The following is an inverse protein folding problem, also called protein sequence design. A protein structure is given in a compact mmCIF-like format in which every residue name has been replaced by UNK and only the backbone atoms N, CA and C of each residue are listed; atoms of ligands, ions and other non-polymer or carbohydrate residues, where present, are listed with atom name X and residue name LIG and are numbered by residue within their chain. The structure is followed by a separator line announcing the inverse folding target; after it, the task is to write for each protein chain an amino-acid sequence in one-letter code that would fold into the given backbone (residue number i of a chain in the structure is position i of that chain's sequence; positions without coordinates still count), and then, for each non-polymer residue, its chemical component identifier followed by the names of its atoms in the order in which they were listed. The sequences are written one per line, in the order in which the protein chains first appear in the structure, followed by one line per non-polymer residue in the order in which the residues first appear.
data_IF_721625856826
#
_entry.id   IF_721625856826
#
_cell.length_a   1.000
_cell.length_b   1.000
_cell.length_c   1.000
_cell.angle_alpha   90.00
_cell.angle_beta   90.00
_cell.angle_gamma   90.00
#
_symmetry.space_group_name_H-M   'P 1'
#
loop_
_entity.id
_entity.type
_entity.pdbx_description
1 polymer ?
#
# COMPACT_ATOMS: atom_id res chain seq x y z
N UNK A 1 -9.67 17.62 13.28
CA UNK A 1 -8.51 16.30 14.22
C UNK A 1 -7.99 17.64 15.08
N UNK A 2 -7.94 16.89 16.74
CA UNK A 2 -7.14 17.76 17.37
C UNK A 2 -5.63 18.11 16.84
N UNK A 3 -5.13 19.14 17.49
CA UNK A 3 -3.98 19.55 17.35
C UNK A 3 -2.54 18.40 18.47
N UNK A 4 -1.75 17.90 17.40
CA UNK A 4 -1.03 17.01 18.13
C UNK A 4 -0.27 18.18 19.66
N UNK A 5 -0.79 17.32 20.36
CA UNK A 5 -0.20 17.73 21.52
C UNK A 5 1.52 17.10 22.04
N UNK A 6 1.96 16.33 21.77
CA UNK A 6 2.48 15.54 22.29
C UNK A 6 3.71 15.04 20.79
N UNK A 7 5.33 14.86 20.88
CA UNK A 7 6.07 14.48 19.75
C UNK A 7 5.47 12.96 19.21
N UNK A 8 4.90 12.26 20.01
CA UNK A 8 4.69 11.01 19.91
C UNK A 8 3.31 10.94 18.69
N UNK A 9 2.97 11.93 18.54
CA UNK A 9 1.62 12.09 17.59
C UNK A 9 2.07 12.59 15.91
N UNK A 10 3.52 12.40 15.85
CA UNK A 10 3.87 13.44 14.56
C UNK A 10 4.75 12.14 14.00
N UNK A 11 4.97 11.50 13.08
CA UNK A 11 5.56 11.16 11.69
C UNK A 11 6.79 11.98 11.87
N UNK A 12 7.95 11.69 12.35
CA UNK A 12 9.30 12.26 11.86
C UNK A 12 9.61 12.12 10.66
N UNK A 13 9.84 12.87 9.57
CA UNK A 13 10.71 12.79 8.08
C UNK A 13 11.66 12.47 7.97
N UNK A 14 12.93 11.84 8.11
CA UNK A 14 14.00 11.44 7.74
C UNK A 14 14.70 12.70 6.70
N UNK A 15 14.75 13.73 6.81
CA UNK A 15 15.87 14.66 5.84
C UNK A 15 17.50 13.76 5.88
N UNK A 16 17.41 12.75 5.06
CA UNK A 16 18.49 12.38 4.76
C UNK A 16 19.47 12.94 3.15
N UNK A 17 20.93 13.27 3.10
CA UNK A 17 21.24 13.59 2.09
C UNK A 17 21.27 13.25 1.14
N UNK A 18 21.81 13.51 -0.14
CA UNK A 18 21.86 13.38 -1.52
C UNK A 18 22.33 12.00 -1.65
N UNK A 19 23.45 11.67 -1.24
CA UNK A 19 24.06 10.34 -1.64
C UNK A 19 23.25 8.85 -1.16
N UNK A 20 22.54 9.06 -0.13
CA UNK A 20 22.14 8.20 0.54
C UNK A 20 20.94 7.62 -0.26
N UNK A 21 20.52 8.74 -0.90
CA UNK A 21 18.80 8.97 -1.82
C UNK A 21 19.46 8.06 -3.29
N UNK A 22 20.37 8.82 -3.58
CA UNK A 22 20.81 7.76 -5.19
C UNK A 22 21.04 6.36 -4.74
N UNK A 23 21.74 5.90 -3.89
CA UNK A 23 21.95 4.65 -3.63
C UNK A 23 20.56 3.70 -3.36
N UNK A 24 19.38 4.76 -2.71
CA UNK A 24 18.24 3.88 -2.38
C UNK A 24 17.45 4.00 -3.41
N UNK A 25 17.44 4.52 -4.67
CA UNK A 25 16.98 4.89 -5.69
C UNK A 25 17.67 3.90 -6.31
N UNK A 26 19.27 3.30 -6.68
CA UNK A 26 19.59 2.43 -7.35
C UNK A 26 19.07 0.94 -6.94
N UNK A 27 18.88 1.21 -5.87
CA UNK A 27 18.92 -0.87 -5.29
C UNK A 27 16.94 -0.99 -5.83
N UNK A 28 16.25 0.45 -5.65
CA UNK A 28 14.96 0.28 -6.18
C UNK A 28 14.73 -0.38 -7.66
N UNK A 29 15.47 0.41 -8.27
CA UNK A 29 15.45 0.02 -10.24
C UNK A 29 15.85 -0.98 -10.08
N UNK A 30 16.46 -1.65 -9.33
CA UNK A 30 17.36 -3.11 -9.79
C UNK A 30 16.41 -4.34 -8.90
N UNK A 31 15.52 -3.88 -8.01
CA UNK A 31 14.18 -4.51 -7.44
C UNK A 31 13.60 -4.87 -8.38
N UNK A 32 12.81 -3.75 -8.86
CA UNK A 32 11.88 -3.29 -9.36
C UNK A 32 11.54 -4.14 -10.26
N UNK A 33 12.41 -5.25 -11.36
CA UNK A 33 12.10 -5.86 -12.43
C UNK A 33 11.62 -7.37 -11.76
N UNK A 34 12.06 -7.86 -10.16
CA UNK A 34 11.90 -9.10 -9.53
C UNK A 34 10.60 -9.12 -8.80
N UNK A 35 10.39 -7.90 -8.36
CA UNK A 35 9.12 -7.75 -7.91
C UNK A 35 7.89 -8.91 -8.43
N UNK A 36 7.43 -8.84 -9.45
CA UNK A 36 6.36 -9.46 -10.06
C UNK A 36 6.38 -10.67 -10.01
N UNK A 37 7.14 -11.51 -9.64
CA UNK A 37 7.62 -12.83 -9.08
C UNK A 37 7.71 -13.28 -7.86
N UNK A 38 7.61 -12.19 -7.59
CA UNK A 38 7.90 -12.13 -5.64
C UNK A 38 6.77 -12.31 -5.05
N UNK A 39 6.02 -11.12 -5.58
CA UNK A 39 4.58 -10.60 -4.58
C UNK A 39 2.92 -11.26 -5.36
N UNK A 40 2.41 -11.10 -4.58
CA UNK A 40 0.59 -11.64 -4.79
C UNK A 40 0.36 -10.34 -6.24
N UNK A 41 -0.30 -11.22 -6.60
CA UNK A 41 -1.37 -10.17 -8.14
C UNK A 41 -1.97 -9.29 -7.52
N UNK A 42 -2.91 -9.59 -6.59
CA UNK A 42 -3.35 -8.43 -5.14
C UNK A 42 -2.94 -7.27 -4.58
N UNK A 43 -1.38 -7.67 -4.80
CA UNK A 43 -0.80 -6.85 -3.75
C UNK A 43 -0.64 -5.67 -5.09
N UNK A 44 -0.82 -4.23 -5.08
CA UNK A 44 -1.13 -2.81 -6.07
C UNK A 44 -0.54 -1.94 -5.94
N UNK A 45 0.09 -1.85 -4.28
CA UNK A 45 0.64 -0.29 -4.45
C UNK A 45 1.78 -0.42 -4.23
N UNK A 46 2.70 0.63 -5.19
CA UNK A 46 4.02 0.26 -4.81
C UNK A 46 4.42 0.19 -6.17
N UNK A 47 3.86 -1.13 -7.09
CA UNK A 47 4.55 -1.72 -8.50
C UNK A 47 3.75 -0.77 -9.86
N UNK A 48 5.18 -0.98 -10.56
CA UNK A 48 4.64 -0.16 -11.59
C UNK A 48 3.83 -0.78 -12.32
N UNK A 49 2.98 -0.09 -13.01
CA UNK A 49 1.95 -0.59 -13.45
C UNK A 49 0.52 -0.85 -13.04
N UNK A 50 0.62 -0.84 -12.00
CA UNK A 50 -0.57 -1.30 -10.99
C UNK A 50 -1.15 -0.41 -10.15
N UNK A 51 -2.14 -0.10 -10.49
CA UNK A 51 -3.09 1.09 -10.03
C UNK A 51 -3.74 1.24 -8.73
N UNK A 52 -3.48 2.01 -7.51
CA UNK A 52 -4.69 1.90 -6.73
C UNK A 52 -5.97 2.11 -6.82
N UNK A 53 -6.23 2.62 -8.17
CA UNK A 53 -7.88 2.64 -8.35
C UNK A 53 -8.29 1.69 -8.28
N UNK A 54 -7.54 0.71 -9.24
CA UNK A 54 -7.64 -1.32 -10.14
C UNK A 54 -8.27 -1.61 -8.64
N UNK A 55 -7.47 -1.51 -7.52
CA UNK A 55 -7.62 -2.37 -6.47
C UNK A 55 -9.07 -1.99 -5.79
N UNK A 56 -9.49 -0.33 -5.97
CA UNK A 56 -10.90 0.01 -5.46
C UNK A 56 -12.24 -0.21 -6.13
N UNK A 57 -12.08 -0.65 -7.57
CA UNK A 57 -12.70 -1.20 -8.11
C UNK A 57 -13.00 -2.80 -8.13
N UNK A 58 -12.14 -3.71 -7.64
CA UNK A 58 -11.72 -4.40 -7.68
C UNK A 58 -12.49 -4.98 -6.35
N UNK A 59 -12.45 -4.35 -5.29
CA UNK A 59 -13.23 -4.64 -3.75
C UNK A 59 -14.48 -3.95 -4.20
N UNK A 60 -14.60 -3.15 -4.63
CA UNK A 60 -16.43 -2.67 -5.04
C UNK A 60 -17.13 -4.22 -5.46
N UNK A 61 -16.54 -4.59 -6.51
CA UNK A 61 -17.19 -5.25 -7.67
C UNK A 61 -16.79 -6.76 -6.37
N UNK A 62 -16.46 -7.15 -5.78
CA UNK A 62 -15.98 -8.12 -5.12
C UNK A 62 -17.74 -8.17 -3.84
N UNK A 63 -17.65 -6.83 -3.17
CA UNK A 63 -18.54 -6.77 -1.97
C UNK A 63 -20.27 -6.60 -2.77
N UNK A 64 -20.13 -6.32 -3.97
CA UNK A 64 -21.26 -6.56 -4.95
C UNK A 64 -21.64 -7.77 -5.17
N UNK A 65 -20.63 -8.44 -5.72
CA UNK A 65 -21.45 -10.06 -6.13
C UNK A 65 -21.89 -11.00 -4.47
N UNK A 66 -20.92 -10.54 -3.69
CA UNK A 66 -21.30 -11.06 -2.11
C UNK A 66 -22.28 -10.51 -1.90
N UNK A 67 -22.86 -9.41 -2.07
CA UNK A 67 -24.27 -9.04 -1.68
C UNK A 67 -25.48 -9.61 -2.95
N UNK A 68 -25.21 -9.71 -4.48
CA UNK A 68 -26.13 -9.86 -5.25
C UNK A 68 -26.33 -11.43 -4.89
N UNK A 69 -25.34 -12.40 -4.34
CA UNK A 69 -25.32 -13.64 -3.96
C UNK A 69 -25.42 -14.15 -2.56
N UNK A 70 -26.48 -12.67 -1.82
CA UNK A 70 -26.50 -13.40 -0.47
C UNK A 70 -26.20 -13.71 0.24
N UNK A 71 -24.76 -14.02 0.81
CA UNK A 71 -23.81 -15.00 1.14
C UNK A 71 -23.22 -14.26 2.42
N UNK A 72 -23.70 -14.67 3.69
CA UNK A 72 -23.33 -13.85 4.77
C UNK A 72 -21.93 -13.87 4.82
N UNK A 73 -21.19 -12.53 4.91
CA UNK A 73 -19.96 -12.38 4.41
C UNK A 73 -19.60 -10.83 5.88
N UNK A 74 -18.56 -11.01 5.72
CA UNK A 74 -17.50 -9.91 6.51
C UNK A 74 -16.28 -9.69 5.98
N UNK A 75 -16.45 -7.95 5.89
CA UNK A 75 -14.95 -7.24 5.53
C UNK A 75 -13.98 -7.15 6.97
N UNK A 76 -12.53 -7.36 6.82
CA UNK A 76 -11.54 -7.36 8.05
C UNK A 76 -11.16 -6.06 7.10
N UNK A 77 -10.74 -4.79 7.81
CA UNK A 77 -9.56 -3.92 7.77
C UNK A 77 -8.76 -4.03 7.97
N UNK A 78 -7.89 -4.82 8.03
CA UNK A 78 -6.45 -4.76 8.87
C UNK A 78 -5.50 -4.08 8.35
N UNK A 79 -4.84 -2.99 9.35
CA UNK A 79 -4.00 -1.73 9.09
C UNK A 79 -2.34 -2.70 10.16
N UNK A 80 -1.26 -1.87 9.71
CA UNK A 80 -0.22 -2.85 10.53
C UNK A 80 0.28 -1.05 11.25
N UNK A 81 0.24 -1.57 12.70
CA UNK A 81 1.25 -0.85 13.51
C UNK A 81 2.54 -0.29 13.33
N UNK A 82 3.00 0.32 13.42
CA UNK A 82 4.44 0.76 13.36
C UNK A 82 4.81 -0.10 14.84
#
# INVERSE_FOLDING_TARGET
RPNPTNVTHVRPISILGTPYKIIAKFLSLRLAPVLPSIINLFQVAFIKSRRLHDAVVLANEVVHSLYCLRLPSFILKLDISK
#
